data_IF_815295172911
#
_entry.id   IF_815295172911
#
_cell.length_a   1.000
_cell.length_b   1.000
_cell.length_c   1.000
_cell.angle_alpha   90.00
_cell.angle_beta   90.00
_cell.angle_gamma   90.00
#
_symmetry.space_group_name_H-M   'P 1'
#
loop_
_entity.id
_entity.type
_entity.pdbx_description
1 polymer ?
#
# COMPACT_ATOMS: atom_id res chain seq x y z
N UNK A 1 -19.37 1.38 -1.50
CA UNK A 1 -18.14 1.43 -0.79
C UNK A 1 -17.49 -0.25 -0.69
N UNK A 2 -18.44 -1.80 -0.89
CA UNK A 2 -17.88 -2.82 -0.92
C UNK A 2 -17.42 -3.22 -2.50
N UNK A 3 -17.95 -2.73 -3.47
CA UNK A 3 -17.54 -2.65 -4.59
C UNK A 3 -16.59 -2.05 -5.17
N UNK A 4 -16.52 -0.76 -5.18
CA UNK A 4 -15.45 -0.13 -5.34
C UNK A 4 -13.83 -0.86 -4.53
N UNK A 5 -14.03 -1.28 -3.34
CA UNK A 5 -12.99 -1.35 -2.36
C UNK A 5 -12.43 -2.65 -2.94
N UNK A 6 -13.12 -3.41 -3.82
CA UNK A 6 -12.52 -4.35 -4.44
C UNK A 6 -11.85 -4.50 -6.23
N UNK A 7 -12.37 -3.10 -6.21
CA UNK A 7 -11.65 -2.44 -7.80
C UNK A 7 -10.31 -1.89 -7.52
N UNK A 8 -10.21 -0.95 -6.32
CA UNK A 8 -9.14 -0.62 -5.91
C UNK A 8 -7.63 -1.12 -6.24
N UNK A 9 -7.45 -2.27 -6.17
CA UNK A 9 -5.83 -3.36 -7.00
C UNK A 9 -6.21 -3.35 -8.47
N UNK A 10 -7.22 -2.88 -8.66
CA UNK A 10 -7.14 -3.24 -10.89
C UNK A 10 -7.42 -1.57 -11.15
N UNK A 11 -7.48 -0.64 -10.54
CA UNK A 11 -7.89 0.46 -11.46
C UNK A 11 -6.42 1.57 -11.34
N UNK A 12 -5.00 1.31 -10.86
CA UNK A 12 -4.01 2.13 -10.45
C UNK A 12 -3.66 2.18 -12.26
N UNK A 13 -2.60 3.29 -12.45
CA UNK A 13 -2.19 3.47 -13.61
C UNK A 13 -1.05 2.62 -14.00
N UNK A 14 -0.43 1.76 -12.95
CA UNK A 14 0.34 0.66 -13.07
C UNK A 14 0.06 -0.35 -11.85
N UNK A 15 -1.46 -0.49 -12.40
CA UNK A 15 -1.86 -1.87 -11.19
C UNK A 15 -0.75 -3.17 -11.27
N UNK A 16 -0.40 -3.43 -12.48
CA UNK A 16 0.50 -4.63 -12.59
C UNK A 16 1.79 -4.73 -11.86
N UNK A 17 2.53 -3.40 -12.09
CA UNK A 17 3.77 -3.18 -11.38
C UNK A 17 3.49 -3.00 -9.48
N UNK A 18 2.23 -2.77 -9.20
CA UNK A 18 1.94 -2.20 -8.10
C UNK A 18 1.13 -3.69 -7.18
N UNK A 19 0.56 -4.36 -7.56
CA UNK A 19 0.35 -5.68 -7.91
C UNK A 19 1.38 -6.94 -7.09
N UNK A 20 2.43 -6.87 -7.99
CA UNK A 20 3.23 -7.53 -8.29
C UNK A 20 4.52 -6.95 -6.99
N UNK A 21 4.80 -6.20 -7.09
CA UNK A 21 5.62 -5.59 -6.15
C UNK A 21 5.09 -5.69 -4.60
N UNK A 22 3.98 -5.32 -4.70
CA UNK A 22 3.29 -5.41 -3.45
C UNK A 22 3.35 -7.14 -2.83
N UNK A 23 2.91 -8.12 -4.07
CA UNK A 23 2.34 -8.87 -3.50
C UNK A 23 3.55 -9.69 -3.36
N UNK A 24 4.55 -9.66 -3.96
CA UNK A 24 6.02 -10.33 -3.51
C UNK A 24 6.91 -9.68 -2.24
N UNK A 25 6.17 -8.39 -1.60
CA UNK A 25 6.72 -7.75 -0.61
C UNK A 25 5.97 -8.07 0.49
N UNK A 26 5.03 -8.99 0.41
CA UNK A 26 3.61 -9.26 1.13
C UNK A 26 3.72 -10.61 1.50
N UNK A 27 4.52 -11.55 0.64
CA UNK A 27 4.62 -12.82 0.31
C UNK A 27 6.38 -12.95 1.13
N UNK A 28 7.09 -12.09 1.03
CA UNK A 28 8.31 -12.32 1.42
C UNK A 28 8.37 -11.88 3.17
N UNK A 29 7.39 -10.95 3.37
CA UNK A 29 7.16 -10.60 4.64
C UNK A 29 6.48 -11.79 5.71
N UNK A 30 5.56 -12.38 4.94
CA UNK A 30 4.66 -13.80 5.88
C UNK A 30 5.81 -14.46 5.83
N UNK A 31 6.29 -14.98 5.06
CA UNK A 31 7.15 -16.18 4.60
C UNK A 31 8.64 -15.57 5.28
N UNK A 32 9.15 -14.72 5.97
CA UNK A 32 10.31 -14.19 6.54
C UNK A 32 9.69 -14.55 7.91
N UNK A 33 8.40 -13.96 8.55
CA UNK A 33 7.88 -13.99 9.84
C UNK A 33 7.92 -15.23 9.90
N UNK A 34 6.94 -16.12 9.38
CA UNK A 34 6.85 -17.68 9.72
C UNK A 34 8.89 -18.44 9.99
N UNK A 35 9.60 -18.08 9.12
CA UNK A 35 10.52 -18.64 9.62
C UNK A 35 11.78 -18.28 10.61
N UNK A 36 11.21 -16.53 11.21
CA UNK A 36 11.55 -16.32 12.25
C UNK A 36 11.09 -16.52 13.28
N UNK A 37 10.11 -17.09 13.43
CA UNK A 37 9.15 -17.58 14.97
C UNK A 37 10.25 -19.00 15.17
N UNK A 38 10.09 -19.75 13.55
CA UNK A 38 10.68 -21.05 13.68
C UNK A 38 12.34 -20.89 14.21
N UNK A 39 13.05 -19.70 13.85
CA UNK A 39 14.10 -19.71 14.21
C UNK A 39 14.63 -19.23 15.60
N UNK A 40 13.63 -18.35 15.72
CA UNK A 40 13.54 -18.04 17.24
C UNK A 40 13.32 -19.28 18.71
N UNK A 41 12.67 -20.58 17.80
CA UNK A 41 12.03 -21.23 18.73
C UNK A 41 13.26 -22.20 18.85
N UNK A 42 14.28 -22.44 17.34
CA UNK A 42 15.17 -23.45 17.28
C UNK A 42 16.76 -22.97 17.53
N UNK A 43 16.77 -21.85 17.58
CA UNK A 43 18.25 -20.98 17.49
C UNK A 43 17.78 -19.52 18.40
N UNK A 44 17.42 -19.39 18.96
CA UNK A 44 17.17 -18.00 19.30
C UNK A 44 18.20 -16.71 19.44
N UNK A 45 19.51 -17.19 19.21
CA UNK A 45 20.77 -15.99 18.79
C UNK A 45 20.75 -15.31 17.51
N UNK A 46 20.77 -16.70 16.73
CA UNK A 46 20.18 -16.39 14.95
C UNK A 46 18.80 -15.30 14.58
N UNK A 47 17.47 -15.77 15.51
CA UNK A 47 16.79 -15.66 15.39
C UNK A 47 16.34 -13.78 15.55
N UNK A 48 17.36 -13.43 16.86
CA UNK A 48 17.43 -12.13 17.52
C UNK A 48 18.17 -10.94 16.05
N UNK A 49 19.53 -11.72 15.99
CA UNK A 49 19.96 -11.34 14.26
C UNK A 49 19.21 -11.09 13.73
N UNK A 50 18.32 -11.47 12.91
CA UNK A 50 17.29 -11.34 11.87
C UNK A 50 15.80 -10.38 11.83
N UNK A 51 16.12 -10.49 13.26
CA UNK A 51 15.22 -9.13 13.45
C UNK A 51 14.86 -7.88 13.50
N UNK A 52 16.11 -7.44 12.85
CA UNK A 52 16.05 -5.99 12.44
C UNK A 52 15.57 -5.94 10.60
N UNK A 53 15.58 -7.10 9.68
CA UNK A 53 15.81 -7.21 8.57
C UNK A 53 13.84 -7.27 8.36
N UNK A 54 13.31 -8.09 8.95
CA UNK A 54 12.05 -8.54 9.14
C UNK A 54 11.16 -6.90 9.82
N UNK A 55 11.21 -7.17 10.28
CA UNK A 55 10.98 -5.87 10.91
C UNK A 55 10.68 -4.51 10.08
N UNK A 56 12.33 -4.17 9.55
CA UNK A 56 11.95 -3.31 7.99
C UNK A 56 11.38 -3.57 6.97
N UNK A 57 10.66 -4.76 6.81
CA UNK A 57 10.09 -5.34 5.69
C UNK A 57 8.48 -4.88 5.98
N UNK A 58 8.68 -5.54 7.58
CA UNK A 58 6.99 -5.20 7.80
C UNK A 58 6.38 -3.90 7.63
N UNK A 59 7.90 -2.83 8.16
CA UNK A 59 7.35 -1.58 7.97
C UNK A 59 7.18 -0.79 6.70
N UNK A 60 7.95 -1.47 5.72
CA UNK A 60 7.39 -1.23 4.05
C UNK A 60 6.20 -1.43 3.92
N UNK A 61 5.52 -2.54 4.31
CA UNK A 61 4.17 -3.03 3.71
C UNK A 61 3.18 -2.18 4.59
N UNK A 62 3.63 -1.90 6.37
CA UNK A 62 2.62 -1.17 7.01
C UNK A 62 2.93 0.20 6.16
N UNK A 63 3.40 1.07 6.10
CA UNK A 63 3.57 2.45 5.53
C UNK A 63 2.91 2.53 4.23
N UNK A 64 2.75 1.62 3.68
CA UNK A 64 2.14 1.23 2.35
C UNK A 64 0.69 1.54 2.06
N UNK A 65 0.20 0.64 3.65
CA UNK A 65 -1.12 0.89 4.00
C UNK A 65 -1.57 1.87 3.99
N UNK A 66 -1.06 2.14 5.31
CA UNK A 66 -1.33 4.00 5.60
C UNK A 66 -1.36 4.75 4.37
N UNK A 67 -0.70 4.72 3.53
CA UNK A 67 -0.91 5.20 2.04
C UNK A 67 -2.11 5.42 1.42
N UNK A 68 -2.52 3.74 1.23
CA UNK A 68 -4.05 3.46 1.02
C UNK A 68 -5.14 3.56 1.27
N UNK A 69 -4.84 4.09 3.22
CA UNK A 69 -5.87 4.56 4.14
C UNK A 69 -6.10 5.61 3.60
N UNK A 70 -4.82 6.93 3.01
CA UNK A 70 -5.21 8.36 3.35
C UNK A 70 -5.75 8.37 1.94
N UNK A 71 -5.51 7.38 0.71
CA UNK A 71 -6.36 7.65 -0.30
C UNK A 71 -7.81 7.25 -0.39
N UNK A 72 -8.42 6.17 0.45
CA UNK A 72 -9.41 5.95 0.85
C UNK A 72 -10.32 7.56 1.37
N UNK A 73 -9.47 8.12 2.58
CA UNK A 73 -9.96 9.09 3.14
C UNK A 73 -10.16 10.23 2.04
N UNK A 74 -9.57 10.43 1.09
CA UNK A 74 -9.12 11.67 0.23
C UNK A 74 -10.57 11.24 -1.61
N UNK A 75 -11.37 9.78 -1.17
CA UNK A 75 -12.04 9.57 -2.52
C UNK A 75 -10.95 9.18 -3.53
N UNK A 76 -9.80 9.21 -3.31
CA UNK A 76 -8.82 8.43 -4.59
C UNK A 76 -9.16 7.15 -4.72
N UNK A 77 -9.46 6.12 -5.85
CA UNK A 77 -9.66 5.44 -6.49
C UNK A 77 -8.16 4.40 -7.14
N UNK A 78 -7.22 5.46 -7.09
CA UNK A 78 -5.85 5.01 -7.71
C UNK A 78 -4.85 4.64 -6.94
N UNK A 79 -4.43 3.32 -6.69
CA UNK A 79 -3.31 2.42 -5.51
C UNK A 79 -2.04 3.77 -6.00
N UNK A 80 -1.44 3.99 -4.24
CA UNK A 80 -0.29 4.43 -4.53
C UNK A 80 0.42 4.33 -5.05
N UNK A 81 1.75 4.38 -5.11
CA UNK A 81 3.13 3.75 -5.85
C UNK A 81 3.60 3.43 -4.77
N UNK A 82 5.08 2.60 -4.71
CA UNK A 82 5.32 2.03 -3.98
C UNK A 82 6.91 3.19 -4.13
N UNK A 83 7.05 4.10 -4.93
CA UNK A 83 7.95 5.01 -5.29
C UNK A 83 8.13 5.96 -3.62
N UNK A 84 9.31 6.35 -3.09
CA UNK A 84 9.53 7.28 -1.95
C UNK A 84 9.87 6.04 -0.65
N UNK A 85 10.65 4.95 -1.00
CA UNK A 85 10.82 3.85 0.37
C UNK A 85 11.17 4.24 1.71
N UNK A 86 11.90 6.10 1.59
CA UNK A 86 12.37 6.61 2.67
C UNK A 86 10.78 6.89 3.59
N UNK A 87 10.29 7.03 3.04
CA UNK A 87 8.72 7.78 3.44
C UNK A 87 7.84 6.85 3.97
N UNK A 88 7.93 5.57 2.97
CA UNK A 88 7.11 4.27 3.52
C UNK A 88 7.67 4.04 4.87
N UNK A 89 8.95 3.44 4.76
CA UNK A 89 9.61 3.39 5.61
C UNK A 89 9.18 4.55 7.26
N UNK A 90 9.35 5.71 6.93
CA UNK A 90 9.00 6.62 8.37
C UNK A 90 7.41 6.79 8.51
N UNK A 91 6.52 6.21 7.61
CA UNK A 91 4.84 6.38 7.96
C UNK A 91 4.72 5.20 8.59
N UNK A 92 5.74 3.36 7.88
CA UNK A 92 5.30 2.71 8.57
C UNK A 92 5.56 2.30 10.35
N UNK A 93 7.03 3.55 10.46
CA UNK A 93 7.41 3.17 11.73
C UNK A 93 6.36 4.23 12.85
N UNK A 94 5.86 5.29 12.33
CA UNK A 94 5.19 5.95 12.80
C UNK A 94 3.79 5.05 13.39
N UNK A 95 2.95 4.35 12.39
CA UNK A 95 1.78 3.59 12.25
C UNK A 95 2.64 2.53 13.44
N UNK A 96 3.37 1.94 13.56
CA UNK A 96 4.05 0.74 14.55
C UNK A 96 4.14 1.25 15.86
N UNK A 97 4.85 2.44 15.84
CA UNK A 97 4.98 3.17 16.97
C UNK A 97 3.14 3.36 17.77
N UNK A 98 2.33 3.82 17.23
CA UNK A 98 0.79 4.33 17.24
C UNK A 98 0.62 2.68 17.60
N UNK A 99 0.59 1.87 17.04
CA UNK A 99 0.22 0.30 17.67
C UNK A 99 1.04 0.02 18.81
N UNK A 100 1.93 0.35 18.90
CA UNK A 100 2.72 -0.07 20.55
C UNK A 100 2.29 0.11 21.26
N UNK A 101 1.96 1.93 21.38
CA UNK A 101 1.39 2.69 22.32
C UNK A 101 -0.05 2.10 22.29
N UNK A 102 -1.13 1.97 21.73
CA UNK A 102 -2.42 0.80 22.27
C UNK A 102 -2.22 -0.43 22.22
N UNK A 103 -0.57 -0.98 22.25
CA UNK A 103 -0.80 -2.51 22.84
C UNK A 103 -0.18 -2.15 24.05
N UNK A 104 -0.26 -1.92 24.64
CA UNK A 104 0.21 -1.65 25.90
C UNK A 104 -0.55 -2.32 27.01
N UNK A 105 -1.82 -1.93 26.96
CA UNK A 105 -2.68 -2.38 27.92
C UNK A 105 -2.96 -3.73 27.63
N UNK A 106 -2.61 -4.43 26.45
CA UNK A 106 -2.58 -6.17 26.35
C UNK A 106 -1.49 -6.54 26.64
N UNK A 107 -0.16 -5.59 26.70
CA UNK A 107 0.82 -6.57 27.11
C UNK A 107 0.75 -7.14 28.48
N UNK A 108 0.36 -5.73 29.34
CA UNK A 108 -0.22 -5.70 30.80
C UNK A 108 -0.62 -7.17 31.15
N UNK A 109 -2.01 -7.26 30.68
CA UNK A 109 -2.65 -8.68 30.41
C UNK A 109 -2.16 -9.90 30.02
N UNK A 110 -1.40 -10.19 28.79
CA UNK A 110 -0.33 -10.64 28.63
C UNK A 110 0.72 -11.60 29.77
N UNK A 111 1.65 -10.04 30.26
CA UNK A 111 2.21 -10.33 31.28
C UNK A 111 1.83 -10.95 32.81
N UNK A 112 0.47 -10.85 33.09
CA UNK A 112 -0.86 -11.00 33.87
C UNK A 112 -0.37 -12.40 34.06
N UNK A 113 -1.58 -12.75 32.80
CA UNK A 113 -1.74 -14.43 32.55
C UNK A 113 -0.65 -15.31 32.47
N UNK A 114 0.51 -14.52 31.57
CA UNK A 114 1.48 -15.64 31.18
C UNK A 114 2.69 -16.04 32.34
N UNK A 115 2.85 -14.94 33.05
CA UNK A 115 3.97 -14.99 34.53
C UNK A 115 2.93 -16.06 35.22
N UNK A 116 1.77 -15.54 35.45
CA UNK A 116 0.45 -16.37 36.52
C UNK A 116 0.74 -18.62 36.14
N UNK A 117 0.47 -18.42 34.50
CA UNK A 117 0.46 -19.24 33.81
C UNK A 117 2.20 -20.39 34.14
N UNK A 118 3.31 -19.16 34.06
CA UNK A 118 4.53 -19.77 34.04
C UNK A 118 4.99 -20.42 35.33
N UNK A 119 3.99 -19.32 36.46
CA UNK A 119 4.22 -19.84 37.86
C UNK A 119 3.48 -21.29 38.40
N UNK A 120 2.23 -21.74 37.57
CA UNK A 120 1.79 -22.83 37.51
C UNK A 120 2.63 -24.05 36.83
N UNK A 121 3.42 -23.58 35.62
CA UNK A 121 4.04 -25.05 35.65
C UNK A 121 5.38 -25.32 36.27
N UNK A 122 5.97 -24.23 36.37
CA UNK A 122 7.42 -24.31 37.52
C UNK A 122 6.78 -25.00 38.75
N UNK A 123 5.73 -24.84 39.20
CA UNK A 123 5.28 -25.07 40.93
C UNK A 123 6.18 -25.19 41.90
N UNK A 124 6.56 -23.48 42.16
CA UNK A 124 7.53 -23.42 43.17
C UNK A 124 7.08 -24.05 44.73
N UNK A 125 8.12 -24.30 45.69
CA UNK A 125 7.95 -25.10 46.68
C UNK A 125 6.83 -23.60 47.44
N UNK A 126 5.75 -24.24 48.27
CA UNK A 126 4.58 -23.82 48.25
C UNK A 126 3.44 -23.05 48.17
N UNK A 127 3.64 -23.15 46.49
CA UNK A 127 2.74 -22.66 46.13
C UNK A 127 1.28 -23.17 45.89
N UNK A 128 1.35 -24.13 47.20
CA UNK A 128 -0.23 -25.05 47.60
C UNK A 128 -1.56 -23.71 48.09
N UNK A 129 -2.61 -23.66 47.84
CA UNK A 129 -4.00 -23.38 48.66
C UNK A 129 -3.78 -22.10 48.06
N UNK A 130 -3.28 -20.60 49.05
CA UNK A 130 -4.04 -19.28 48.51
C UNK A 130 -2.81 -19.08 47.17
N UNK A 131 -1.67 -19.08 46.78
CA UNK A 131 -0.75 -18.68 45.92
C UNK A 131 -1.26 -19.43 44.54
N UNK A 132 -1.83 -20.62 44.48
CA UNK A 132 -1.91 -21.03 43.62
C UNK A 132 -3.92 -20.47 42.37
N UNK A 133 -4.44 -20.36 43.96
CA UNK A 133 -5.80 -19.53 43.60
C UNK A 133 -5.85 -18.02 43.09
N UNK A 134 -4.40 -17.46 43.73
CA UNK A 134 -4.31 -16.23 43.24
C UNK A 134 -3.79 -16.10 41.58
N UNK A 135 -3.06 -17.22 41.29
CA UNK A 135 -2.67 -17.51 39.79
C UNK A 135 -3.67 -17.76 39.00
N UNK A 136 -4.69 -18.66 39.38
CA UNK A 136 -5.82 -18.71 38.78
C UNK A 136 -7.08 -17.72 38.07
N UNK A 137 -7.21 -17.11 39.56
CA UNK A 137 -7.40 -15.74 39.30
C UNK A 137 -6.72 -14.91 38.47
N UNK A 138 -5.46 -14.84 38.22
CA UNK A 138 -4.83 -13.55 37.77
C UNK A 138 -4.64 -14.10 36.19
N UNK A 139 -4.63 -15.52 35.93
CA UNK A 139 -4.81 -16.37 34.12
C UNK A 139 -6.45 -15.82 34.31
N UNK A 140 -7.16 -15.90 34.85
CA UNK A 140 -8.68 -15.27 34.48
C UNK A 140 -8.97 -13.96 34.04
N UNK A 141 -8.61 -13.24 35.40
CA UNK A 141 -8.41 -11.68 34.66
C UNK A 141 -7.40 -10.96 33.54
N UNK A 142 -6.28 -11.82 33.28
CA UNK A 142 -5.18 -11.58 32.40
C UNK A 142 -5.51 -12.10 30.95
N UNK A 143 -6.20 -12.85 31.15
CA UNK A 143 -6.78 -14.14 29.57
C UNK A 143 -8.23 -13.53 29.47
N UNK A 144 -8.53 -12.95 30.11
CA UNK A 144 -10.29 -12.57 29.40
C UNK A 144 -9.67 -11.16 29.41
N UNK A 145 -8.95 -10.26 29.98
CA UNK A 145 -8.77 -8.57 30.13
C UNK A 145 -8.12 -8.78 28.45
N UNK A 146 -7.44 -9.71 28.69
CA UNK A 146 -6.74 -9.58 27.01
C UNK A 146 -7.46 -9.78 25.71
N UNK A 147 -8.68 -10.23 26.07
CA UNK A 147 -9.79 -11.42 25.27
C UNK A 147 -10.11 -9.78 24.90
N UNK A 148 -10.69 -9.30 25.73
CA UNK A 148 -11.76 -8.13 25.86
C UNK A 148 -10.86 -6.50 24.84
N UNK A 149 -9.39 -6.75 25.74
CA UNK A 149 -8.88 -5.27 25.45
C UNK A 149 -8.35 -5.74 23.70
N UNK A 150 -8.24 -7.12 23.00
CA UNK A 150 -7.72 -7.25 21.96
C UNK A 150 -8.91 -7.13 20.81
N UNK A 151 -10.18 -7.32 21.60
CA UNK A 151 -11.51 -6.66 20.26
C UNK A 151 -11.42 -5.11 20.62
N UNK A 152 -11.52 -4.64 21.18
CA UNK A 152 -11.25 -3.23 21.62
C UNK A 152 -10.07 -3.07 20.44
N UNK A 153 -8.78 -3.36 21.04
CA UNK A 153 -7.76 -3.24 20.08
C UNK A 153 -7.83 -3.14 18.48
N UNK A 154 -8.20 -3.82 18.50
CA UNK A 154 -8.79 -4.50 16.77
C UNK A 154 -10.10 -3.38 16.19
N UNK A 155 -10.47 -3.30 17.07
CA UNK A 155 -11.51 -2.07 16.92
C UNK A 155 -11.16 -0.82 16.81
N UNK A 156 -10.17 -0.34 17.04
CA UNK A 156 -9.34 1.03 17.59
C UNK A 156 -8.31 1.31 16.85
N UNK A 157 -7.65 0.13 16.30
CA UNK A 157 -6.21 0.10 15.45
C UNK A 157 -6.56 0.66 14.22
N UNK A 158 -7.50 0.33 13.26
CA UNK A 158 -7.57 0.86 12.05
C UNK A 158 -7.91 2.31 11.98
N UNK A 159 -8.75 2.51 12.98
CA UNK A 159 -8.90 4.55 13.48
C UNK A 159 -8.23 5.09 13.90
N UNK A 160 -7.10 4.26 14.71
CA UNK A 160 -5.48 5.39 14.88
C UNK A 160 -5.02 5.29 13.56
N UNK A 161 -4.89 4.39 12.54
CA UNK A 161 -4.02 4.72 11.73
C UNK A 161 -4.87 5.53 10.49
N UNK A 162 -6.21 5.73 10.24
CA UNK A 162 -7.18 7.08 9.80
C UNK A 162 -6.61 8.14 10.01
N UNK A 163 -6.57 8.42 11.54
CA UNK A 163 -6.20 9.70 12.02
C UNK A 163 -4.72 10.05 11.69
N UNK A 164 -3.80 9.32 11.90
CA UNK A 164 -2.33 9.02 11.32
C UNK A 164 -2.36 9.98 9.72
N UNK A 165 -3.27 8.98 8.90
CA UNK A 165 -3.25 9.00 7.73
C UNK A 165 -3.83 10.57 7.17
N UNK A 166 -4.69 10.99 7.68
CA UNK A 166 -5.16 12.12 7.68
C UNK A 166 -4.69 13.33 7.98
N UNK A 167 -3.42 13.32 9.12
CA UNK A 167 -2.95 14.01 9.84
C UNK A 167 -1.80 14.46 9.54
N UNK A 168 -0.85 13.16 9.14
CA UNK A 168 0.35 13.29 9.14
C UNK A 168 1.32 13.40 10.89
N UNK A 169 0.74 13.36 11.38
CA UNK A 169 0.77 13.52 13.28
C UNK A 169 0.44 12.42 14.41
N UNK A 170 2.14 12.11 14.44
CA UNK A 170 1.76 10.81 15.37
C UNK A 170 0.85 11.37 16.46
N UNK A 171 1.49 12.76 17.50
CA UNK A 171 0.71 12.89 18.77
C UNK A 171 -0.64 13.08 18.56
N UNK A 172 -1.43 13.29 17.35
CA UNK A 172 -2.72 13.23 16.45
C UNK A 172 -3.51 11.92 16.66
N UNK A 173 -2.58 11.10 15.95
CA UNK A 173 -3.27 9.68 16.28
C UNK A 173 -3.02 8.74 17.76
N UNK A 174 -2.23 9.56 18.50
CA UNK A 174 -2.33 8.65 20.05
C UNK A 174 -3.32 9.02 20.91
N UNK A 175 -4.21 10.77 20.30
CA UNK A 175 -4.84 10.88 21.28
C UNK A 175 -6.37 10.37 21.21
N UNK A 176 -6.57 9.40 22.60
CA UNK A 176 -7.68 8.77 22.33
C UNK A 176 -9.20 9.19 22.29
N UNK A 177 -8.93 10.67 22.79
CA UNK A 177 -10.26 11.32 22.61
C UNK A 177 -10.62 11.70 21.01
N UNK A 178 -10.22 11.77 20.21
CA UNK A 178 -10.19 12.00 18.93
C UNK A 178 -10.51 10.95 17.88
N UNK A 179 -8.95 9.36 18.13
CA UNK A 179 -9.27 8.48 17.90
C UNK A 179 -11.00 7.80 17.98
N UNK A 180 -11.28 7.40 19.53
CA UNK A 180 -12.57 7.50 19.62
C UNK A 180 -13.94 8.63 19.14
N UNK A 181 -13.93 9.13 18.67
CA UNK A 181 -14.68 10.15 18.28
C UNK A 181 -14.74 9.51 16.66
N UNK A 182 -13.67 9.32 15.90
CA UNK A 182 -14.48 8.83 14.73
C UNK A 182 -14.53 7.57 14.55
N UNK A 183 -13.95 6.38 15.69
CA UNK A 183 -14.80 5.01 15.99
C UNK A 183 -16.06 5.03 15.65
N UNK A 184 -16.72 5.96 17.04
CA UNK A 184 -18.09 6.48 17.29
C UNK A 184 -18.67 6.84 15.79
N UNK A 185 -18.33 6.86 14.52
CA UNK A 185 -18.90 7.46 13.69
C UNK A 185 -19.56 6.13 12.78
N UNK A 186 -20.71 6.10 12.38
CA UNK A 186 -21.43 4.95 11.57
C UNK A 186 -20.82 4.73 10.73
N UNK A 187 -20.36 5.50 9.43
CA UNK A 187 -19.50 5.25 8.41
C UNK A 187 -18.13 4.34 8.93
N UNK A 188 -17.87 4.79 9.64
CA UNK A 188 -16.76 4.21 10.29
C UNK A 188 -16.69 2.69 10.57
N UNK A 189 -18.13 2.44 10.83
CA UNK A 189 -18.17 0.89 11.84
C UNK A 189 -18.72 0.20 10.28
N UNK A 190 -19.06 0.74 9.48
CA UNK A 190 -19.75 -0.01 7.82
C UNK A 190 -18.24 0.07 7.32
N UNK A 191 -17.02 0.88 6.86
CA UNK A 191 -15.91 0.56 6.54
C UNK A 191 -15.17 -0.71 7.10
N UNK A 192 -14.91 -0.58 8.59
CA UNK A 192 -14.47 -1.66 9.53
C UNK A 192 -15.06 -3.02 9.60
N UNK A 193 -16.52 -2.76 9.38
CA UNK A 193 -17.21 -4.45 9.11
C UNK A 193 -17.12 -4.98 7.82
N UNK A 194 -16.97 -4.25 6.22
CA UNK A 194 -16.22 -4.61 5.45
C UNK A 194 -15.00 -5.12 5.40
N UNK A 195 -13.70 -4.67 5.59
CA UNK A 195 -12.77 -4.62 6.47
C UNK A 195 -12.48 -6.02 6.91
N UNK A 196 -13.09 -6.02 7.97
CA UNK A 196 -12.90 -7.69 8.63
C UNK A 196 -13.68 -8.68 8.01
N UNK A 197 -14.75 -8.37 7.35
CA UNK A 197 -15.27 -8.92 6.18
C UNK A 197 -14.24 -10.25 5.01
N UNK A 198 -13.85 -9.06 4.06
CA UNK A 198 -13.17 -9.25 3.81
C UNK A 198 -11.45 -9.76 4.32
N UNK A 199 -11.23 -9.91 5.05
CA UNK A 199 -9.46 -10.06 5.62
C UNK A 199 -10.16 -11.32 6.37
N UNK A 200 -11.63 -11.82 7.03
CA UNK A 200 -11.90 -13.15 7.31
C UNK A 200 -12.27 -14.05 6.42
N UNK A 201 -13.20 -13.56 5.43
CA UNK A 201 -13.99 -14.25 4.23
C UNK A 201 -12.73 -14.76 3.09
N UNK A 202 -11.64 -13.96 3.07
CA UNK A 202 -11.22 -13.99 1.47
C UNK A 202 -10.30 -14.86 2.14
N UNK A 203 -9.20 -15.18 2.84
CA UNK A 203 -8.51 -16.52 3.42
C UNK A 203 -9.30 -17.26 3.09
N UNK A 204 -10.26 -17.66 3.19
CA UNK A 204 -11.07 -19.21 3.08
C UNK A 204 -11.53 -19.50 1.63
N UNK A 205 -11.18 -18.39 0.61
CA UNK A 205 -11.33 -19.40 -0.48
C UNK A 205 -10.06 -19.81 -0.87
N UNK A 206 -9.45 -19.91 -0.67
CA UNK A 206 -7.31 -20.72 -0.71
C UNK A 206 -7.46 -21.88 -0.46
N UNK A 207 -8.86 -22.28 1.09
CA UNK A 207 -8.72 -23.53 1.38
C UNK A 207 -8.98 -24.71 0.52
N UNK A 208 -9.45 -24.38 -0.19
CA UNK A 208 -10.00 -25.94 -1.32
C UNK A 208 -8.78 -25.89 -1.73
N UNK A 209 -8.10 -24.66 -2.51
CA UNK A 209 -7.15 -24.73 -3.61
C UNK A 209 -5.67 -25.77 -2.57
N UNK A 210 -5.37 -25.02 -1.22
CA UNK A 210 -4.50 -25.81 -0.36
C UNK A 210 -4.51 -27.32 -0.18
N UNK A 211 -6.12 -27.55 -0.59
CA UNK A 211 -6.80 -29.09 0.13
C UNK A 211 -6.22 -30.11 -1.59
N UNK A 212 -7.03 -28.87 -2.30
CA UNK A 212 -6.15 -29.89 -4.11
C UNK A 212 -4.73 -29.98 -4.14
N UNK A 213 -3.72 -28.90 -3.50
CA UNK A 213 -2.60 -28.78 -3.66
C UNK A 213 -1.66 -29.89 -2.88
N UNK A 214 -2.32 -30.73 -1.55
CA UNK A 214 -1.80 -31.18 -0.39
C UNK A 214 -1.85 -32.86 -1.25
N UNK A 215 -3.83 -32.93 -1.76
CA UNK A 215 -4.14 -34.27 -2.23
C UNK A 215 -2.64 -34.80 -3.21
N UNK A 216 -2.92 -33.30 -4.30
CA UNK A 216 -1.47 -33.97 -5.63
C UNK A 216 -0.05 -34.36 -5.49
N UNK A 217 0.01 -33.50 -3.71
CA UNK A 217 1.33 -34.04 -3.27
C UNK A 217 1.70 -35.32 -2.67
N UNK A 218 0.18 -36.43 -2.38
CA UNK A 218 0.44 -37.40 -2.64
C UNK A 218 0.61 -38.29 -3.74
N UNK A 219 0.61 -38.02 -4.92
CA UNK A 219 0.71 -38.63 -5.96
C UNK A 219 2.09 -38.42 -6.15
N UNK A 220 2.86 -37.02 -6.31
CA UNK A 220 3.70 -36.93 -6.85
C UNK A 220 4.53 -35.83 -6.49
N UNK A 221 5.19 -36.05 -6.11
CA UNK A 221 6.52 -34.74 -5.52
C UNK A 221 6.91 -33.38 -6.27
N UNK A 222 6.58 -33.63 -7.94
CA UNK A 222 6.47 -32.58 -8.48
C UNK A 222 5.51 -32.29 -8.63
N UNK A 223 3.96 -32.89 -8.59
CA UNK A 223 2.88 -32.17 -8.38
C UNK A 223 2.97 -31.56 -7.59
N UNK A 224 3.42 -31.90 -5.84
CA UNK A 224 3.39 -31.02 -4.53
C UNK A 224 4.03 -29.99 -4.81
N UNK A 225 5.00 -29.97 -5.55
CA UNK A 225 6.09 -28.55 -5.58
C UNK A 225 5.39 -27.33 -6.53
N UNK A 226 4.67 -28.06 -7.75
CA UNK A 226 4.00 -27.26 -8.83
C UNK A 226 2.87 -26.43 -7.96
N UNK A 227 1.91 -27.51 -7.21
CA UNK A 227 0.41 -27.44 -7.10
C UNK A 227 0.82 -26.39 -5.60
N UNK A 228 2.14 -26.39 -4.60
CA UNK A 228 2.41 -25.53 -3.70
C UNK A 228 2.73 -24.11 -4.06
N UNK A 229 3.55 -24.08 -5.04
CA UNK A 229 4.02 -22.65 -5.51
C UNK A 229 2.78 -21.74 -5.94
N UNK A 230 2.02 -22.55 -7.31
CA UNK A 230 0.58 -22.04 -7.34
C UNK A 230 -0.10 -21.46 -6.51
N UNK A 231 -0.13 -22.09 -4.97
CA UNK A 231 -1.11 -22.11 -4.30
C UNK A 231 -0.42 -20.78 -3.39
N UNK A 232 0.48 -20.75 -3.31
CA UNK A 232 1.32 -20.05 -2.05
C UNK A 232 1.79 -18.54 -3.33
N UNK A 233 1.53 -18.49 -4.43
CA UNK A 233 1.32 -17.51 -5.32
C UNK A 233 0.18 -16.74 -5.06
N UNK A 234 -1.17 -17.60 -5.51
CA UNK A 234 -2.56 -17.37 -5.29
C UNK A 234 -2.57 -16.61 -4.22
N UNK A 235 -2.08 -17.11 -3.12
CA UNK A 235 -2.18 -16.78 -1.92
C UNK A 235 -1.70 -15.60 -1.52
N UNK A 236 -0.68 -15.19 -1.93
CA UNK A 236 -0.06 -13.76 -1.35
C UNK A 236 -0.36 -13.05 -2.45
N UNK A 237 -0.53 -13.32 -3.34
CA UNK A 237 -1.85 -12.03 -4.24
C UNK A 237 -3.00 -11.60 -3.68
N UNK A 238 -3.88 -12.79 -3.56
CA UNK A 238 -5.27 -12.30 -3.11
C UNK A 238 -5.11 -11.79 -1.44
N UNK A 239 -3.52 -12.02 -0.27
CA UNK A 239 -3.70 -11.66 0.82
C UNK A 239 -3.67 -9.91 0.88
N UNK A 240 -2.65 -9.68 -0.48
CA UNK A 240 -2.33 -8.41 -0.60
C UNK A 240 -3.33 -7.70 -1.15
N UNK A 241 -4.08 -8.26 -1.97
CA UNK A 241 -5.15 -7.13 -2.87
C UNK A 241 -6.26 -7.10 -1.33
N UNK A 242 -6.65 -8.44 -0.81
CA UNK A 242 -7.63 -7.67 0.24
C UNK A 242 -7.16 -7.27 1.57
N UNK A 243 -5.96 -7.12 1.75
CA UNK A 243 -5.50 -5.82 2.67
C UNK A 243 -5.57 -4.61 2.41
N UNK A 244 -5.36 -4.24 1.11
CA UNK A 244 -5.13 -3.10 0.45
C UNK A 244 -6.56 -2.83 0.10
N UNK A 245 -7.81 -3.49 -0.19
CA UNK A 245 -8.99 -3.42 -0.25
C UNK A 245 -9.95 -3.08 1.34
N UNK A 246 -9.02 -3.71 2.33
CA UNK A 246 -9.43 -3.14 3.45
C UNK A 246 -9.06 -2.15 3.86
N UNK A 247 -7.52 -1.50 4.25
CA UNK A 247 -7.12 -0.40 4.16
C UNK A 247 -8.45 0.47 3.17
N UNK A 248 -8.35 0.46 2.46
CA UNK A 248 -9.06 1.51 1.62
C UNK A 248 -10.27 1.76 2.15
N UNK A 249 -11.05 0.65 2.48
CA UNK A 249 -12.50 0.44 3.12
C UNK A 249 -12.84 1.28 4.36
N UNK A 250 -11.49 1.01 5.04
CA UNK A 250 -11.67 1.34 6.64
C UNK A 250 -11.07 3.16 6.39
N UNK A 251 -10.51 3.50 5.47
CA UNK A 251 -10.23 5.32 5.15
C UNK A 251 -11.52 5.83 4.77
N UNK A 252 -12.15 5.39 3.51
CA UNK A 252 -13.09 5.73 2.91
C UNK A 252 -14.62 6.00 4.32
N UNK A 253 -14.40 4.97 5.41
CA UNK A 253 -15.68 4.81 6.28
C UNK A 253 -15.29 6.00 7.37
N UNK A 254 -13.30 6.23 7.71
CA UNK A 254 -13.51 7.23 8.34
C UNK A 254 -13.72 8.60 7.51
N UNK A 255 -13.72 9.09 6.59
CA UNK A 255 -13.52 10.56 5.63
C UNK A 255 -14.38 11.24 6.32
N UNK A 256 -15.79 11.17 6.49
CA UNK A 256 -16.59 11.74 6.95
C UNK A 256 -16.33 12.16 8.55
N UNK A 257 -16.12 11.45 9.39
CA UNK A 257 -15.96 12.03 10.19
C UNK A 257 -14.55 12.88 10.55
N UNK A 258 -13.37 12.66 9.91
CA UNK A 258 -12.23 13.49 9.28
C UNK A 258 -12.34 14.90 8.62
N UNK A 259 -13.74 15.07 8.24
CA UNK A 259 -14.05 16.23 7.60
C UNK A 259 -13.77 17.57 8.38
N UNK A 260 -13.13 18.41 7.77
CA UNK A 260 -12.76 19.56 8.68
C UNK A 260 -13.95 20.81 9.08
N UNK A 261 -15.45 20.62 8.39
CA UNK A 261 -16.40 21.23 8.88
C UNK A 261 -17.16 19.91 9.83
N UNK A 262 -16.95 19.27 10.17
CA UNK A 262 -17.50 18.00 11.30
C UNK A 262 -17.25 18.70 12.62
N UNK A 263 -16.16 19.90 13.03
CA UNK A 263 -16.08 20.91 14.10
C UNK A 263 -15.11 20.24 14.69
N UNK A 264 -14.38 19.28 14.58
CA UNK A 264 -13.38 18.51 15.14
C UNK A 264 -11.93 19.33 13.96
N UNK A 265 -11.69 20.39 14.92
CA UNK A 265 -10.44 20.87 14.24
C UNK A 265 -9.18 20.47 13.60
N UNK A 266 -9.32 20.23 12.24
CA UNK A 266 -7.96 19.91 11.45
C UNK A 266 -7.77 20.86 11.07
N UNK A 267 -6.08 21.28 12.20
CA UNK A 267 -5.21 22.22 11.83
C UNK A 267 -4.36 21.26 10.32
N UNK A 268 -4.82 22.25 9.05
CA UNK A 268 -4.06 21.86 7.72
C UNK A 268 -3.19 22.64 7.81
N UNK A 269 -2.20 21.69 7.78
CA UNK A 269 -0.96 22.34 7.90
C UNK A 269 0.00 20.60 7.86
N UNK A 270 -0.20 19.56 7.55
CA UNK A 270 0.50 18.60 7.10
C UNK A 270 -0.16 17.52 5.99
N UNK A 271 -0.42 18.17 4.63
CA UNK A 271 0.10 17.62 3.73
C UNK A 271 1.02 17.74 2.92
N UNK A 272 2.25 16.63 3.07
CA UNK A 272 3.61 16.54 2.12
C UNK A 272 3.08 15.71 1.39
N UNK A 273 3.14 16.87 -0.16
CA UNK A 273 3.56 16.77 -1.39
C UNK A 273 2.13 15.64 -1.81
N UNK A 274 0.86 16.66 -2.21
CA UNK A 274 0.59 16.20 -3.29
C UNK A 274 0.22 17.16 -4.25
N UNK A 275 1.12 16.80 -5.60
CA UNK A 275 1.03 17.83 -6.73
C UNK A 275 -0.51 18.95 -7.19
N UNK A 276 -0.03 19.80 -6.27
CA UNK A 276 -1.06 21.08 -6.47
C UNK A 276 -0.48 21.72 -7.46
N UNK A 277 -1.15 21.83 -8.58
CA UNK A 277 -0.73 22.67 -9.56
C UNK A 277 -0.98 24.23 -8.93
N UNK A 278 0.14 24.43 -7.68
CA UNK A 278 -0.10 25.97 -7.57
C UNK A 278 1.19 26.72 -8.36
N UNK A 279 0.43 27.43 -8.91
CA UNK A 279 1.17 29.32 -9.53
C UNK A 279 1.65 29.55 -8.55
N UNK A 280 2.48 29.25 -8.04
CA UNK A 280 3.55 29.45 -6.89
C UNK A 280 4.55 31.11 -8.00
N UNK A 281 3.48 32.19 -7.82
CA UNK A 281 4.34 33.39 -7.78
C UNK A 281 5.66 33.35 -6.54
N UNK A 282 6.80 32.84 -6.92
CA UNK A 282 7.85 33.09 -5.87
C UNK A 282 8.25 34.40 -5.71
N UNK A 283 8.41 35.09 -4.87
CA UNK A 283 9.43 36.35 -5.12
C UNK A 283 10.67 35.73 -4.42
N UNK A 284 11.50 36.52 -5.56
CA UNK A 284 12.71 36.34 -4.99
C UNK A 284 13.26 34.98 -6.14
N UNK A 285 12.90 34.68 -7.25
CA UNK A 285 13.59 34.56 -8.11
C UNK A 285 14.88 35.58 -8.76
N UNK A 286 15.90 35.47 -9.12
CA UNK A 286 16.36 36.60 -10.51
C UNK A 286 15.91 35.96 -11.51
N UNK A 287 16.27 37.36 -11.98
CA UNK A 287 15.19 37.25 -13.28
C UNK A 287 16.27 36.72 -14.34
N UNK A 288 15.34 35.85 -14.76
CA UNK A 288 15.82 34.93 -15.70
C UNK A 288 16.50 35.48 -17.13
N UNK A 289 17.60 35.46 -17.45
CA UNK A 289 18.25 36.37 -18.61
C UNK A 289 17.56 35.95 -19.46
N UNK A 290 16.97 37.10 -20.45
CA UNK A 290 16.18 37.20 -21.93
C UNK A 290 16.95 36.13 -22.94
N UNK A 291 15.84 35.63 -23.16
CA UNK A 291 16.54 34.39 -24.81
C UNK A 291 17.12 34.90 -25.45
N UNK A 292 17.73 35.44 -25.59
CA UNK A 292 18.73 36.44 -26.53
C UNK A 292 20.34 35.79 -26.36
N UNK A 293 20.47 35.60 -24.99
CA UNK A 293 21.96 35.50 -23.79
C UNK A 293 21.96 34.07 -23.35
N UNK A 294 20.35 33.00 -23.73
CA UNK A 294 20.61 31.66 -23.85
C UNK A 294 21.20 30.79 -24.75
N UNK A 295 22.57 30.81 -25.06
CA UNK A 295 23.20 29.95 -26.06
C UNK A 295 23.22 28.48 -25.30
N UNK A 296 22.42 27.54 -25.83
CA UNK A 296 23.00 26.20 -25.50
C UNK A 296 21.80 25.54 -25.73
N UNK A 297 20.54 26.02 -25.89
CA UNK A 297 19.10 25.18 -25.83
C UNK A 297 18.51 25.48 -27.00
N UNK A 298 18.61 24.46 -27.77
CA UNK A 298 17.26 24.45 -29.32
C UNK A 298 16.50 24.11 -28.98
N UNK A 299 15.65 25.15 -28.26
CA UNK A 299 14.43 24.65 -28.34
C UNK A 299 13.36 25.15 -29.92
N UNK A 300 12.85 23.99 -30.52
CA UNK A 300 11.89 24.05 -31.98
C UNK A 300 11.05 25.19 -31.39
N UNK A 301 11.02 26.26 -32.41
CA UNK A 301 10.06 27.30 -32.29
C UNK A 301 8.79 26.80 -33.11
N UNK A 302 7.82 26.86 -32.98
CA UNK A 302 6.36 26.50 -33.12
C UNK A 302 5.88 27.69 -33.49
N UNK A 303 5.82 28.58 -34.37
CA UNK A 303 5.68 29.67 -34.68
C UNK A 303 3.62 29.71 -34.39
N UNK A 304 3.79 31.29 -33.88
CA UNK A 304 2.56 31.88 -33.24
C UNK A 304 0.88 31.54 -34.04
N UNK A 305 -0.30 31.47 -33.16
CA UNK A 305 0.07 32.92 -32.56
C UNK A 305 -1.70 33.23 -33.61
N UNK A 306 -2.98 33.88 -33.23
CA UNK A 306 -3.64 34.58 -32.16
C UNK A 306 -4.85 34.28 -32.22
N UNK A 307 -5.36 35.32 -31.00
CA UNK A 307 -6.80 35.34 -30.44
C UNK A 307 -7.97 35.77 -31.20
N UNK A 308 -9.11 35.39 -31.61
CA UNK A 308 -10.37 35.90 -31.18
C UNK A 308 -11.46 35.28 -31.42
N UNK A 309 -12.77 35.83 -29.78
CA UNK A 309 -14.03 34.96 -29.44
C UNK A 309 -14.58 36.08 -30.50
N UNK A 310 -15.76 35.41 -31.35
CA UNK A 310 -17.11 35.86 -31.49
C UNK A 310 -18.15 35.04 -32.44
N UNK A 311 -19.58 34.94 -31.35
CA UNK A 311 -21.01 34.43 -31.63
C UNK A 311 -21.03 34.27 -32.88
N UNK A 312 -22.11 33.18 -33.38
CA UNK A 312 -23.21 33.10 -34.75
C UNK A 312 -23.07 32.39 -35.74
N UNK A 313 -24.16 31.50 -36.07
CA UNK A 313 -24.76 31.30 -36.87
C UNK A 313 -24.55 30.95 -37.83
N UNK A 314 -25.23 29.81 -38.58
CA UNK A 314 -26.04 29.10 -39.99
C UNK A 314 -25.00 28.93 -41.20
N UNK A 315 -25.20 27.82 -41.51
CA UNK A 315 -25.17 26.71 -43.26
C UNK A 315 -24.39 27.37 -44.12
N UNK A 316 -23.67 26.40 -44.72
CA UNK A 316 -23.35 26.00 -45.95
C UNK A 316 -22.56 24.95 -46.12
N UNK A 317 -22.87 23.63 -46.53
CA UNK A 317 -22.30 22.21 -47.82
C UNK A 317 -22.97 22.98 -48.74
N UNK A 318 -22.75 22.20 -50.21
CA UNK A 318 -21.55 21.46 -50.61
C UNK A 318 -21.42 21.96 -51.78
N UNK A 319 -19.89 21.54 -52.27
CA UNK A 319 -19.24 21.95 -53.64
C UNK A 319 -18.15 21.09 -54.26
N UNK A 320 -19.01 19.51 -55.22
CA UNK A 320 -18.05 18.56 -56.10
C UNK A 320 -17.09 19.50 -56.94
N UNK A 321 -16.27 19.40 -57.23
CA UNK A 321 -15.64 19.67 -58.79
C UNK A 321 -14.18 18.96 -58.83
N UNK A 322 -14.32 17.70 -59.48
CA UNK A 322 -12.81 17.06 -60.41
C UNK A 322 -13.19 17.17 -62.37
N UNK A 323 -12.15 17.51 -63.01
CA UNK A 323 -11.69 16.83 -63.20
C UNK A 323 -10.47 16.98 -63.75
N UNK A 324 -9.42 16.05 -64.15
CA UNK A 324 -8.61 15.64 -65.07
C UNK A 324 -7.64 15.86 -65.83
N UNK A 325 -5.96 15.56 -65.77
CA UNK A 325 -5.08 14.88 -66.52
C UNK A 325 -4.27 15.70 -67.04
N UNK A 326 -2.87 15.61 -67.00
CA UNK A 326 -2.32 15.24 -67.95
C UNK A 326 -0.39 14.64 -67.90
N UNK A 327 0.07 13.45 -68.03
CA UNK A 327 1.08 13.12 -68.26
C UNK A 327 2.39 13.52 -69.46
N UNK A 328 3.31 13.57 -69.04
CA UNK A 328 4.17 12.58 -69.74
C UNK A 328 5.28 12.04 -68.65
N UNK A 329 5.92 10.62 -69.59
CA UNK A 329 6.71 10.28 -70.05
C UNK A 329 8.11 10.49 -69.96
N UNK A 330 8.86 9.86 -69.66
CA UNK A 330 9.73 9.00 -70.49
C UNK A 330 10.79 7.97 -69.60
N UNK A 331 11.16 7.08 -70.09
CA UNK A 331 11.90 5.98 -69.39
C UNK A 331 13.02 5.56 -70.25
N UNK A 332 14.07 5.28 -69.82
CA UNK A 332 15.46 4.18 -70.44
C UNK A 332 16.23 4.57 -68.98
N UNK A 333 16.79 3.05 -68.46
CA UNK A 333 17.34 2.09 -68.81
C UNK A 333 19.06 2.82 -69.42
N UNK A 334 19.68 2.23 -68.10
CA UNK A 334 21.09 1.93 -68.16
C UNK A 334 21.43 1.62 -66.99
N UNK A 335 22.17 0.24 -66.89
CA UNK A 335 23.03 -0.48 -66.17
C UNK A 335 24.40 0.35 -65.56
N UNK A 336 24.54 0.13 -64.46
CA UNK A 336 26.18 -0.53 -64.14
C UNK A 336 26.10 -0.49 -62.60
N UNK A 337 26.51 -1.57 -61.70
CA UNK A 337 27.30 -1.78 -60.74
C UNK A 337 28.93 -1.83 -61.08
N UNK A 338 29.64 -1.64 -59.82
CA UNK A 338 29.84 -2.13 -59.05
C UNK A 338 29.83 -1.87 -57.92
N UNK A 339 30.48 -2.60 -56.59
CA UNK A 339 31.60 -2.46 -56.01
C UNK A 339 31.00 -2.73 -54.29
N UNK A 340 30.79 -3.50 -53.98
CA UNK A 340 31.43 -4.36 -52.57
C UNK A 340 32.51 -3.79 -51.42
N UNK A 341 31.94 -3.44 -50.35
CA UNK A 341 32.65 -2.37 -49.29
C UNK A 341 32.92 -3.71 -48.25
N UNK A 342 34.13 -3.98 -48.36
CA UNK A 342 34.86 -4.52 -47.39
C UNK A 342 35.45 -3.95 -45.97
N UNK A 343 35.21 -4.81 -44.85
CA UNK A 343 34.45 -4.48 -44.00
C UNK A 343 36.06 -4.98 -42.61
N UNK A 344 36.90 -5.49 -43.36
CA UNK A 344 38.08 -5.89 -42.64
C UNK A 344 39.42 -4.88 -42.47
N UNK A 345 39.88 -3.87 -41.43
CA UNK A 345 40.96 -3.27 -41.34
C UNK A 345 41.03 -2.29 -40.17
N UNK A 346 40.28 -2.68 -38.81
CA UNK A 346 40.77 -2.47 -37.56
C UNK A 346 41.44 -2.96 -35.99
N UNK A 347 42.23 -4.43 -36.44
CA UNK A 347 43.03 -4.77 -35.35
C UNK A 347 44.24 -4.84 -35.91
N UNK A 348 44.99 -3.74 -35.41
CA UNK A 348 46.89 -3.51 -34.96
C UNK A 348 46.92 -2.49 -34.29
N UNK A 349 47.09 -2.43 -33.12
CA UNK A 349 48.35 -1.87 -32.42
C UNK A 349 47.95 -2.60 -30.96
#
# INVERSE_FOLDING_TARGET
MLNEALRVPYRAVDATGTLLVGAVLTGLTVVAAAGWFALLAVEPTIGAAVTPIIFLLSLLVRGYLVRVVAAGISERSDAPSFVRWGSLLRTGAQSTLVSAIYALPASACVGLAGGAGAATIIDPPGFEGIPQVLAAVAILIGGFGLLLYGLVYLYLRPAARAVLAATGSLLAAINPRRVVSVSMAGSYLAGWLIAIGLLTVGPLLVTPLIVVSVLAGLYDIALAAIGGLLTLLVTVVLLFSLRMSAAWATGRGAADALRPDSGIGIVADALPDAPTVIDTEIPDRPTEAPPAVQVGREVAAGTGGAVQHTDGGADQSPGFGMPESTTPTTASAGDDEPGEFDWDAAERE
#
